data_IF_113314042283
#
_entry.id   IF_113314042283
#
_cell.length_a   1.000
_cell.length_b   1.000
_cell.length_c   1.000
_cell.angle_alpha   90.00
_cell.angle_beta   90.00
_cell.angle_gamma   90.00
#
_symmetry.space_group_name_H-M   'P 1'
#
loop_
_entity.id
_entity.type
_entity.pdbx_description
1 polymer ?
#
# COMPACT_ATOMS: atom_id res chain seq x y z
N UNK A 1 30.02 -24.18 -20.28
CA UNK A 1 30.55 -23.30 -19.30
C UNK A 1 30.32 -23.69 -17.79
N UNK A 2 29.02 -24.62 -17.72
CA UNK A 2 29.67 -25.64 -16.21
C UNK A 2 30.95 -26.56 -16.85
N UNK A 3 30.90 -27.24 -18.05
CA UNK A 3 32.19 -28.08 -17.98
C UNK A 3 33.72 -27.54 -17.48
N UNK A 4 33.59 -25.98 -17.92
CA UNK A 4 35.17 -25.97 -16.95
C UNK A 4 34.82 -25.81 -15.66
N UNK A 5 33.88 -25.48 -14.65
CA UNK A 5 33.74 -25.71 -13.27
C UNK A 5 33.58 -27.09 -12.37
N UNK A 6 33.66 -28.17 -13.33
CA UNK A 6 33.55 -29.77 -13.16
C UNK A 6 34.52 -30.38 -13.76
N UNK A 7 35.31 -31.14 -12.43
CA UNK A 7 36.40 -31.99 -12.82
C UNK A 7 36.12 -33.16 -13.94
N UNK A 8 34.85 -33.72 -14.42
CA UNK A 8 34.36 -34.62 -14.76
C UNK A 8 33.46 -34.38 -16.24
N UNK A 9 33.94 -35.69 -17.16
CA UNK A 9 33.10 -35.38 -18.48
C UNK A 9 31.91 -35.37 -18.28
N UNK A 10 30.78 -34.32 -18.62
CA UNK A 10 29.44 -34.09 -19.08
C UNK A 10 28.86 -34.96 -19.78
N UNK A 11 29.72 -35.88 -21.04
CA UNK A 11 29.78 -36.25 -22.45
C UNK A 11 28.92 -38.12 -21.61
N UNK A 12 29.24 -38.20 -20.01
CA UNK A 12 28.86 -39.28 -19.14
C UNK A 12 27.67 -39.36 -19.25
N UNK A 13 26.80 -40.55 -19.14
CA UNK A 13 25.53 -40.96 -19.47
C UNK A 13 25.08 -40.54 -17.79
N UNK A 14 23.68 -40.01 -17.98
CA UNK A 14 23.25 -39.01 -16.49
C UNK A 14 22.74 -40.45 -15.72
N UNK A 15 22.97 -41.61 -15.64
CA UNK A 15 22.84 -42.77 -14.96
C UNK A 15 24.00 -43.24 -13.97
N UNK A 16 24.83 -43.09 -14.79
CA UNK A 16 26.59 -43.20 -13.99
C UNK A 16 27.12 -42.26 -13.75
N UNK A 17 26.51 -41.32 -12.91
CA UNK A 17 27.12 -40.19 -12.38
C UNK A 17 27.30 -40.74 -10.94
N UNK A 18 28.75 -40.21 -10.20
CA UNK A 18 28.52 -41.02 -9.08
C UNK A 18 28.51 -39.76 -8.18
N UNK A 19 27.94 -39.96 -6.61
CA UNK A 19 27.30 -39.11 -5.88
C UNK A 19 28.19 -37.61 -5.91
N UNK A 20 30.23 -37.83 -5.71
CA UNK A 20 30.19 -36.61 -5.75
C UNK A 20 30.73 -35.80 -6.79
N UNK A 21 30.60 -36.59 -8.03
CA UNK A 21 30.35 -35.72 -9.54
C UNK A 21 28.78 -35.23 -9.34
N UNK A 22 27.66 -35.56 -8.87
CA UNK A 22 26.27 -34.59 -8.71
C UNK A 22 26.74 -33.51 -7.64
N UNK A 23 26.99 -33.56 -6.93
CA UNK A 23 27.65 -32.46 -5.72
C UNK A 23 28.65 -31.57 -6.30
N UNK A 24 29.42 -31.76 -7.33
CA UNK A 24 30.25 -31.09 -8.41
C UNK A 24 29.07 -30.18 -9.26
N UNK A 25 28.47 -31.03 -9.54
CA UNK A 25 27.43 -30.67 -10.83
C UNK A 25 26.62 -29.35 -10.31
N UNK A 26 25.74 -29.99 -8.90
CA UNK A 26 24.71 -28.76 -8.13
C UNK A 26 25.04 -27.98 -7.52
N UNK A 27 26.36 -27.42 -7.12
CA UNK A 27 27.28 -26.33 -6.52
C UNK A 27 27.78 -25.81 -7.84
N UNK A 28 28.40 -26.40 -9.03
CA UNK A 28 28.33 -25.77 -10.67
C UNK A 28 27.39 -25.12 -10.54
N UNK A 29 25.92 -25.25 -10.98
CA UNK A 29 24.69 -24.97 -11.11
C UNK A 29 24.37 -23.77 -10.08
N UNK A 30 25.06 -23.42 -8.86
CA UNK A 30 24.29 -22.46 -7.69
C UNK A 30 25.78 -21.14 -8.39
N UNK A 31 26.74 -21.31 -8.86
CA UNK A 31 27.81 -20.56 -9.58
C UNK A 31 27.69 -19.71 -10.53
N UNK A 32 26.49 -20.12 -11.73
CA UNK A 32 26.29 -19.66 -12.85
C UNK A 32 25.06 -19.16 -13.07
N UNK A 33 24.54 -17.71 -13.51
CA UNK A 33 24.09 -17.12 -13.82
C UNK A 33 23.14 -17.63 -15.09
N UNK A 34 22.08 -17.70 -14.63
CA UNK A 34 21.15 -18.84 -15.53
C UNK A 34 19.97 -17.53 -15.99
N UNK A 35 19.33 -17.78 -17.40
CA UNK A 35 18.40 -16.84 -17.77
C UNK A 35 17.04 -17.38 -16.46
N UNK A 36 16.08 -15.72 -16.24
CA UNK A 36 15.09 -16.38 -16.07
C UNK A 36 14.08 -17.55 -16.14
N UNK A 37 13.63 -18.30 -16.07
CA UNK A 37 12.67 -19.35 -15.83
C UNK A 37 11.19 -18.57 -16.88
N UNK A 38 10.38 -19.38 -17.60
CA UNK A 38 9.47 -18.14 -17.81
C UNK A 38 8.38 -18.46 -17.31
N UNK A 39 7.65 -17.34 -16.70
CA UNK A 39 6.65 -17.47 -15.40
C UNK A 39 5.21 -17.45 -16.02
N UNK A 40 5.63 -18.53 -16.97
CA UNK A 40 3.94 -19.09 -17.78
C UNK A 40 3.89 -19.90 -16.80
N UNK A 41 2.70 -19.80 -16.00
CA UNK A 41 1.95 -20.64 -15.02
C UNK A 41 1.52 -19.70 -13.95
N UNK A 42 2.17 -18.42 -13.63
CA UNK A 42 1.82 -17.51 -12.63
C UNK A 42 0.80 -17.01 -12.81
N UNK A 43 -0.65 -17.09 -12.31
CA UNK A 43 -1.92 -16.46 -12.15
C UNK A 43 -2.41 -15.49 -11.52
N UNK A 44 -1.66 -14.12 -11.23
CA UNK A 44 -2.45 -13.09 -10.82
C UNK A 44 -3.79 -13.07 -10.94
N UNK A 45 -4.47 -11.88 -9.56
CA UNK A 45 -5.86 -11.57 -9.64
C UNK A 45 -5.96 -10.71 -10.32
N UNK A 46 -4.99 -9.30 -10.25
CA UNK A 46 -4.68 -8.45 -11.03
C UNK A 46 -5.02 -7.54 -10.27
N UNK A 47 -4.50 -6.26 -10.53
CA UNK A 47 -4.60 -4.61 -9.97
C UNK A 47 -6.24 -4.44 -10.04
N UNK A 48 -7.14 -4.11 -10.87
CA UNK A 48 -7.86 -3.83 -11.26
C UNK A 48 -9.00 -4.56 -10.23
N UNK A 49 -9.05 -6.19 -10.37
CA UNK A 49 -10.28 -6.88 -9.22
C UNK A 49 -9.50 -6.34 -7.68
N UNK A 50 -8.42 -6.38 -7.87
CA UNK A 50 -7.62 -6.19 -6.25
C UNK A 50 -8.20 -5.24 -5.57
N UNK A 51 -8.13 -4.01 -6.59
CA UNK A 51 -8.65 -2.45 -6.09
C UNK A 51 -10.22 -2.71 -5.56
N UNK A 52 -10.82 -3.09 -6.96
CA UNK A 52 -12.55 -3.47 -6.39
C UNK A 52 -13.17 -3.88 -5.61
N UNK A 53 -11.94 -5.47 -5.04
CA UNK A 53 -12.41 -5.80 -4.12
C UNK A 53 -12.50 -5.12 -2.67
N UNK A 54 -11.13 -4.50 -2.51
CA UNK A 54 -10.36 -3.61 -1.39
C UNK A 54 -11.75 -2.59 -1.22
N UNK A 55 -12.21 -1.84 -2.07
CA UNK A 55 -12.86 -0.38 -2.09
C UNK A 55 -14.49 -1.49 -1.74
N UNK A 56 -15.02 -2.36 -1.93
CA UNK A 56 -16.41 -3.24 -1.57
C UNK A 56 -15.89 -3.44 -0.16
N UNK A 57 -15.10 -4.18 0.14
CA UNK A 57 -14.43 -4.56 1.13
C UNK A 57 -14.70 -3.38 2.64
N UNK A 58 -13.59 -2.27 2.12
CA UNK A 58 -13.45 -1.48 3.37
C UNK A 58 -13.34 0.03 3.20
N UNK A 59 -14.36 0.33 1.95
CA UNK A 59 -14.74 1.68 1.83
C UNK A 59 -13.78 2.92 1.72
N UNK A 60 -12.88 2.96 1.48
CA UNK A 60 -11.28 3.61 1.95
C UNK A 60 -11.46 4.84 1.17
N UNK A 61 -11.03 5.83 1.60
CA UNK A 61 -11.16 7.25 1.16
C UNK A 61 -10.10 6.54 -0.16
N UNK A 62 -9.17 6.46 0.01
CA UNK A 62 -7.80 6.23 -1.01
C UNK A 62 -7.54 4.47 -0.94
N UNK A 63 -7.66 4.03 -2.46
CA UNK A 63 -7.54 2.20 -2.61
C UNK A 63 -6.27 2.57 -4.29
N UNK A 64 -5.44 1.93 -3.71
CA UNK A 64 -4.65 1.33 -5.12
C UNK A 64 -3.85 -0.20 -5.11
N UNK A 65 -4.20 -0.57 -6.03
CA UNK A 65 -3.07 -2.13 -5.93
C UNK A 65 -1.74 -1.83 -7.61
N UNK A 66 -0.92 -2.60 -7.52
CA UNK A 66 -0.13 -3.02 -8.19
C UNK A 66 0.68 -4.56 -8.71
N UNK A 67 0.61 -5.21 -9.93
CA UNK A 67 1.18 -6.16 -9.78
C UNK A 67 2.47 -6.12 -10.05
N UNK A 68 3.70 -6.92 -9.99
CA UNK A 68 4.66 -6.39 -10.09
C UNK A 68 5.26 -7.53 -11.66
N UNK A 69 6.30 -7.52 -11.89
CA UNK A 69 6.87 -8.40 -12.93
C UNK A 69 7.50 -9.57 -12.53
N UNK A 70 7.33 -11.10 -12.57
CA UNK A 70 7.79 -11.98 -12.25
C UNK A 70 9.44 -12.24 -12.19
N UNK A 71 9.92 -12.47 -10.23
CA UNK A 71 11.17 -12.66 -10.53
C UNK A 71 11.06 -14.38 -10.11
N UNK A 72 12.75 -14.43 -9.72
CA UNK A 72 13.01 -16.01 -9.36
C UNK A 72 13.88 -15.83 -7.99
N UNK A 73 13.51 -16.57 -7.45
CA UNK A 73 14.02 -16.91 -5.93
C UNK A 73 14.67 -18.54 -5.76
N UNK A 74 15.47 -18.69 -5.06
CA UNK A 74 16.46 -19.79 -5.18
C UNK A 74 17.13 -20.27 -6.35
N UNK A 75 17.55 -18.98 -7.03
CA UNK A 75 17.84 -19.39 -8.43
C UNK A 75 17.23 -20.27 -9.20
N UNK A 76 15.95 -20.24 -9.75
CA UNK A 76 15.08 -20.68 -10.86
C UNK A 76 13.55 -21.09 -10.38
N UNK A 77 12.72 -20.46 -8.99
CA UNK A 77 11.34 -20.92 -8.96
C UNK A 77 10.91 -19.62 -8.96
N UNK A 78 10.25 -19.25 -10.60
CA UNK A 78 9.35 -18.48 -10.59
C UNK A 78 7.99 -17.89 -9.66
N UNK A 79 8.35 -16.20 -9.19
CA UNK A 79 7.38 -15.52 -8.28
C UNK A 79 6.59 -14.34 -8.70
N UNK A 80 5.81 -14.05 -8.19
CA UNK A 80 5.36 -12.68 -8.49
C UNK A 80 4.58 -11.94 -7.21
N UNK A 81 4.88 -10.63 -7.14
CA UNK A 81 3.69 -10.38 -6.06
C UNK A 81 2.72 -9.28 -6.09
N UNK A 82 1.99 -9.24 -5.57
CA UNK A 82 0.45 -8.04 -5.96
C UNK A 82 0.54 -7.47 -4.91
N UNK A 83 0.19 -6.15 -4.37
CA UNK A 83 0.33 -5.52 -3.65
C UNK A 83 -0.96 -4.45 -3.65
N UNK A 84 -1.79 -4.35 -2.46
CA UNK A 84 -3.24 -3.19 -2.93
C UNK A 84 -2.83 -2.67 -1.04
N UNK A 85 -2.91 -1.44 -1.23
CA UNK A 85 -3.21 -0.55 -0.08
C UNK A 85 -4.55 0.08 0.19
N UNK A 86 -5.36 0.18 1.28
CA UNK A 86 -6.77 0.90 1.46
C UNK A 86 -6.43 1.51 2.50
N UNK A 87 -6.33 3.21 2.76
CA UNK A 87 -6.52 4.33 3.42
C UNK A 87 -7.56 4.83 3.90
N UNK A 88 -8.07 4.98 5.15
CA UNK A 88 -9.16 5.51 5.54
C UNK A 88 -10.62 4.82 5.77
N UNK A 89 -12.17 5.26 6.03
CA UNK A 89 -13.09 4.20 6.09
C UNK A 89 -12.72 3.11 7.10
N UNK A 90 -12.72 1.94 6.82
CA UNK A 90 -12.95 0.91 7.58
C UNK A 90 -11.92 0.24 7.25
N UNK A 91 -10.84 0.57 6.59
CA UNK A 91 -9.75 0.39 7.00
C UNK A 91 -8.72 0.21 8.22
N UNK A 92 -7.88 -0.52 8.03
CA UNK A 92 -7.18 -1.04 9.58
C UNK A 92 -8.22 -2.19 10.41
N UNK A 93 -7.56 -3.05 11.37
CA UNK A 93 -8.05 -3.66 12.28
C UNK A 93 -8.39 -2.78 13.33
N UNK A 94 -9.54 -2.72 13.54
CA UNK A 94 -10.52 -2.31 15.13
C UNK A 94 -9.82 -2.67 16.28
N UNK A 95 -9.23 -1.94 17.15
CA UNK A 95 -8.46 -2.41 18.31
C UNK A 95 -9.10 -1.92 19.34
N UNK A 96 -9.08 -1.95 20.76
CA UNK A 96 -9.61 -1.49 21.81
C UNK A 96 -8.75 0.26 22.07
N UNK A 97 -7.79 0.41 20.97
CA UNK A 97 -6.80 1.70 21.33
C UNK A 97 -6.92 2.68 20.15
N UNK A 98 -7.58 2.00 19.34
CA UNK A 98 -8.00 2.62 17.80
C UNK A 98 -7.99 1.70 16.44
N UNK A 99 -8.16 2.13 15.72
CA UNK A 99 -7.44 1.42 14.38
C UNK A 99 -5.86 0.75 13.67
N UNK A 100 -5.58 -0.30 14.48
CA UNK A 100 -4.10 -0.63 13.44
C UNK A 100 -4.12 -1.17 12.50
N UNK A 101 -2.98 -0.91 12.33
CA UNK A 101 -2.68 -1.01 10.57
C UNK A 101 -2.73 -2.51 10.61
N UNK A 102 -3.71 -3.02 9.53
CA UNK A 102 -4.03 -4.53 9.27
C UNK A 102 -3.32 -4.82 8.11
N UNK A 103 -2.07 -6.19 7.55
CA UNK A 103 -1.68 -6.59 6.98
C UNK A 103 -2.31 -8.44 6.41
N UNK A 104 -3.02 -8.26 5.15
CA UNK A 104 -3.52 -9.14 4.54
C UNK A 104 -2.55 -9.75 3.96
N UNK A 105 -2.81 -11.09 4.42
CA UNK A 105 -1.33 -11.85 4.36
C UNK A 105 -1.89 -12.91 2.95
N UNK A 106 -1.77 -13.27 1.82
CA UNK A 106 -1.86 -14.15 1.04
C UNK A 106 -1.19 -15.14 0.46
N UNK A 107 -0.77 -16.34 -0.26
CA UNK A 107 0.19 -16.82 -1.22
C UNK A 107 -0.84 -18.34 -2.06
N UNK A 108 -0.61 -17.67 -3.32
CA UNK A 108 -1.31 -18.53 -4.46
C UNK A 108 -2.97 -18.35 -4.15
N UNK A 109 -3.39 -16.91 -3.89
CA UNK A 109 -5.09 -16.33 -3.55
C UNK A 109 -5.52 -17.21 -2.24
N UNK A 110 -4.63 -17.98 -1.49
CA UNK A 110 -5.42 -18.84 -0.40
C UNK A 110 -4.98 -17.44 0.98
N UNK A 111 -5.80 -16.62 2.10
CA UNK A 111 -5.68 -16.24 2.80
C UNK A 111 -4.75 -16.88 3.87
N UNK A 112 -3.63 -16.09 4.58
CA UNK A 112 -2.61 -16.68 5.74
C UNK A 112 -3.27 -15.75 6.80
N UNK A 113 -3.93 -16.78 7.74
CA UNK A 113 -4.50 -16.41 9.18
C UNK A 113 -3.26 -16.07 10.09
N UNK A 114 -3.25 -17.37 10.11
CA UNK A 114 -1.76 -17.45 11.76
C UNK A 114 -0.40 -17.11 10.70
N UNK A 115 0.10 -17.16 12.32
CA UNK A 115 1.67 -17.44 12.29
C UNK A 115 2.05 -15.35 11.31
N UNK A 116 1.41 -14.55 11.62
CA UNK A 116 1.69 -12.86 11.21
C UNK A 116 3.36 -12.57 11.74
N UNK A 117 3.58 -13.06 12.69
CA UNK A 117 4.86 -12.51 12.84
C UNK A 117 5.73 -12.99 12.71
N UNK A 118 6.10 -14.46 12.11
CA UNK A 118 7.23 -15.20 11.77
C UNK A 118 7.00 -14.87 10.51
N UNK A 119 5.83 -14.74 9.54
CA UNK A 119 5.84 -14.69 8.19
C UNK A 119 6.30 -13.13 7.86
N UNK A 120 7.35 -13.94 6.29
CA UNK A 120 8.23 -12.42 5.57
C UNK A 120 7.36 -11.41 5.23
N UNK A 121 5.85 -11.61 4.63
CA UNK A 121 5.18 -10.30 4.11
C UNK A 121 5.25 -9.55 5.86
N UNK A 122 4.81 -10.03 6.78
CA UNK A 122 5.02 -9.27 8.27
C UNK A 122 6.61 -7.98 7.91
N UNK A 123 7.47 -8.90 8.38
CA UNK A 123 9.16 -8.46 8.12
C UNK A 123 9.33 -7.55 7.14
N UNK A 124 8.84 -7.82 5.83
CA UNK A 124 8.61 -6.90 5.35
C UNK A 124 8.20 -5.92 5.19
N UNK A 125 6.73 -5.88 5.51
CA UNK A 125 6.09 -4.54 5.97
C UNK A 125 6.84 -3.28 6.91
N UNK A 126 7.10 -3.99 7.49
CA UNK A 126 7.36 -3.37 9.45
C UNK A 126 8.60 -3.01 8.84
N UNK A 127 9.79 -3.08 7.94
CA UNK A 127 11.69 -2.79 7.70
C UNK A 127 11.07 -1.37 6.93
N UNK A 128 9.77 -0.77 6.49
CA UNK A 128 9.69 -0.13 6.06
C UNK A 128 9.59 1.43 6.48
N UNK A 129 10.29 2.57 6.22
CA UNK A 129 9.82 3.56 6.84
C UNK A 129 8.82 4.52 6.50
N UNK A 130 7.56 4.38 7.25
CA UNK A 130 6.55 4.62 6.93
C UNK A 130 6.54 6.59 7.20
N UNK A 131 7.64 6.65 7.99
CA UNK A 131 6.66 8.24 8.40
C UNK A 131 7.57 8.90 7.10
N UNK A 132 8.38 8.87 6.46
CA UNK A 132 8.74 9.13 4.82
C UNK A 132 6.99 9.09 3.97
N UNK A 133 6.13 8.39 4.36
CA UNK A 133 5.32 8.63 3.59
C UNK A 133 3.73 9.38 4.05
N UNK A 134 4.56 9.81 5.24
CA UNK A 134 3.04 10.97 5.99
C UNK A 134 2.30 9.82 6.91
N UNK A 135 2.82 8.97 7.04
CA UNK A 135 2.29 7.83 7.93
C UNK A 135 3.20 8.01 8.96
N UNK A 136 2.57 8.30 10.82
CA UNK A 136 3.50 8.72 11.91
C UNK A 136 2.95 7.71 12.82
N UNK A 137 2.28 7.20 12.44
CA UNK A 137 1.91 6.19 14.14
C UNK A 137 1.32 4.86 13.36
N UNK A 138 1.92 3.65 13.44
CA UNK A 138 1.27 2.51 12.98
C UNK A 138 0.22 1.66 13.45
N UNK A 139 -0.09 2.40 14.59
CA UNK A 139 -0.78 1.84 15.70
C UNK A 139 -2.05 2.34 15.77
N UNK A 140 -2.24 3.77 15.16
CA UNK A 140 -3.26 4.21 15.12
C UNK A 140 -3.32 5.10 13.32
N UNK A 141 -3.02 4.39 12.92
CA UNK A 141 -3.42 4.76 11.18
C UNK A 141 -4.76 3.47 10.67
N UNK A 142 -5.69 4.30 10.01
CA UNK A 142 -6.88 3.35 9.15
C UNK A 142 -6.02 2.84 7.88
N UNK A 143 -5.18 1.88 7.96
CA UNK A 143 -4.40 1.73 6.67
C UNK A 143 -4.51 -0.16 6.89
N UNK A 144 -4.99 -0.89 5.50
CA UNK A 144 -5.28 -1.87 5.13
C UNK A 144 -4.15 -2.18 3.94
N UNK A 145 -2.94 -3.09 4.20
CA UNK A 145 -2.27 -3.70 3.30
C UNK A 145 -2.39 -5.19 2.44
N UNK A 146 -2.59 -4.91 1.08
CA UNK A 146 -2.97 -7.06 0.86
C UNK A 146 -1.57 -7.34 0.30
N UNK A 147 -1.82 -7.93 0.37
CA UNK A 147 -0.26 -8.74 -0.16
C UNK A 147 -0.58 -10.35 -0.54
N UNK A 148 -0.51 -10.25 -1.75
CA UNK A 148 -0.58 -11.86 -2.71
C UNK A 148 0.90 -12.39 -2.97
N UNK A 149 1.38 -13.36 -2.52
CA UNK A 149 2.57 -14.19 -3.11
C UNK A 149 2.21 -15.01 -4.13
N UNK A 150 2.68 -15.20 -5.20
CA UNK A 150 2.25 -16.05 -6.15
C UNK A 150 3.32 -16.94 -7.07
N UNK A 151 3.23 -18.25 -6.56
CA UNK A 151 4.52 -18.86 -7.03
C UNK A 151 4.13 -20.31 -7.23
N UNK A 152 5.29 -21.14 -8.50
CA UNK A 152 4.96 -22.66 -8.86
C UNK A 152 5.19 -23.11 -7.18
N UNK A 153 6.29 -22.81 -6.42
CA UNK A 153 6.46 -23.58 -5.20
C UNK A 153 6.52 -21.96 -4.14
N UNK A 154 5.98 -21.83 -3.16
CA UNK A 154 5.95 -21.11 -2.18
C UNK A 154 6.62 -21.58 -0.97
N UNK A 155 7.53 -20.77 -0.40
CA UNK A 155 8.53 -21.03 0.76
C UNK A 155 7.52 -21.19 2.33
N UNK A 156 6.88 -22.11 2.52
CA UNK A 156 6.35 -22.12 3.75
C UNK A 156 7.34 -22.62 4.82
N UNK A 157 7.28 -22.13 6.20
CA UNK A 157 7.75 -22.41 7.46
C UNK A 157 7.50 -23.63 8.22
N UNK A 158 6.24 -24.07 8.21
CA UNK A 158 5.46 -25.41 9.03
C UNK A 158 4.63 -25.69 7.50
N UNK A 159 4.68 -26.59 8.10
CA UNK A 159 3.27 -28.12 7.23
C UNK A 159 2.15 -27.46 7.07
N UNK A 160 1.49 -26.41 7.90
CA UNK A 160 0.57 -25.91 8.28
C UNK A 160 0.22 -24.66 6.77
N UNK A 161 1.14 -24.45 6.52
CA UNK A 161 0.96 -23.30 5.30
C UNK A 161 0.73 -21.97 5.50
N UNK A 162 0.79 -21.55 7.25
CA UNK A 162 0.31 -20.16 7.59
C UNK A 162 1.14 -19.43 7.58
N UNK A 163 2.46 -18.91 7.24
CA UNK A 163 3.41 -18.23 7.02
C UNK A 163 4.55 -18.72 5.92
N UNK A 164 4.72 -17.09 5.51
CA UNK A 164 6.49 -18.00 4.39
C UNK A 164 7.44 -17.41 4.89
N UNK A 165 8.17 -18.33 4.68
CA UNK A 165 9.71 -18.12 5.09
C UNK A 165 10.23 -16.51 4.65
N UNK A 166 11.32 -16.75 5.35
CA UNK A 166 12.39 -15.43 5.30
C UNK A 166 13.23 -15.91 4.15
N UNK A 167 13.11 -14.92 2.96
CA UNK A 167 14.27 -15.45 1.57
C UNK A 167 13.95 -14.23 1.35
N UNK A 168 15.64 -13.84 1.07
CA UNK A 168 15.89 -12.16 1.04
C UNK A 168 15.35 -11.86 -0.45
N UNK A 169 15.41 -12.91 -1.47
CA UNK A 169 14.75 -12.08 -2.64
C UNK A 169 13.25 -11.91 -2.82
N UNK A 170 12.73 -12.23 -1.81
CA UNK A 170 11.55 -12.66 -1.86
C UNK A 170 10.80 -10.79 -1.05
N UNK A 171 11.90 -10.74 0.05
CA UNK A 171 11.15 -9.75 1.16
C UNK A 171 11.92 -8.88 0.76
N UNK A 172 12.89 -8.29 -0.40
CA UNK A 172 13.22 -7.30 -1.17
C UNK A 172 12.24 -6.89 -1.97
N UNK A 173 11.59 -8.12 -2.96
CA UNK A 173 10.69 -7.56 -4.02
C UNK A 173 9.18 -7.15 -2.98
N UNK A 174 8.70 -7.93 -1.83
CA UNK A 174 7.65 -7.83 -1.12
C UNK A 174 7.91 -5.79 -0.72
N UNK A 175 9.09 -5.58 -0.31
CA UNK A 175 9.29 -4.24 0.12
C UNK A 175 9.04 -2.90 -1.07
N UNK A 176 9.74 -3.60 -2.56
CA UNK A 176 9.90 -2.51 -3.76
C UNK A 176 8.36 -2.12 -3.77
N UNK A 177 7.43 -3.61 -3.99
CA UNK A 177 6.14 -3.82 -4.22
C UNK A 177 5.35 -2.46 -3.30
N UNK A 178 5.59 -2.69 -2.15
CA UNK A 178 4.71 -1.75 -1.22
C UNK A 178 5.27 -0.60 -1.52
N UNK A 179 6.40 -0.37 -1.13
CA UNK A 179 7.09 1.21 -1.84
C UNK A 179 6.41 2.06 -3.11
N UNK A 180 6.00 1.07 -4.07
CA UNK A 180 5.60 2.01 -4.95
C UNK A 180 4.56 2.53 -5.01
N UNK A 181 3.25 1.90 -4.03
CA UNK A 181 2.09 2.13 -3.91
C UNK A 181 1.55 3.13 -2.93
N UNK A 182 3.38 3.15 -2.13
CA UNK A 182 3.03 4.17 -1.05
C UNK A 182 3.29 5.45 -1.46
N UNK A 183 3.96 5.90 -2.53
CA UNK A 183 4.70 6.93 -3.33
C UNK A 183 3.33 7.48 -3.70
N UNK A 184 2.34 6.74 -4.24
CA UNK A 184 0.67 6.88 -4.93
C UNK A 184 0.17 7.33 -3.55
N UNK A 185 0.46 6.93 -2.26
CA UNK A 185 -0.46 7.21 -1.14
C UNK A 185 0.43 8.45 -0.78
N UNK A 186 1.55 8.66 -0.49
CA UNK A 186 2.11 9.63 0.12
C UNK A 186 1.46 11.21 -1.10
N UNK A 187 1.60 11.17 -2.31
CA UNK A 187 0.70 11.86 -3.08
C UNK A 187 -0.57 12.59 -2.68
N UNK A 188 -1.60 11.19 -1.86
CA UNK A 188 -2.66 11.37 -1.83
C UNK A 188 -2.92 12.37 -0.50
N UNK A 189 -2.22 11.51 0.77
CA UNK A 189 -1.97 12.53 1.76
C UNK A 189 -1.40 13.72 2.15
N UNK A 190 0.01 14.22 1.18
CA UNK A 190 0.07 15.41 1.13
C UNK A 190 -0.73 16.45 -0.01
N UNK A 191 -1.44 15.50 -0.64
CA UNK A 191 -2.67 17.05 -1.09
C UNK A 191 -3.97 16.81 0.34
N UNK A 192 -3.78 16.23 0.70
CA UNK A 192 -4.66 16.62 2.28
C UNK A 192 -4.09 17.24 3.60
N UNK A 193 -3.54 17.25 3.80
CA UNK A 193 -2.54 18.15 4.80
C UNK A 193 -2.24 19.27 3.82
N UNK A 194 -1.95 19.52 3.00
CA UNK A 194 -1.97 20.55 1.92
C UNK A 194 -3.27 21.81 2.23
N UNK A 195 -4.39 20.53 1.92
CA UNK A 195 -5.64 21.66 2.16
C UNK A 195 -6.35 21.73 3.28
N UNK A 196 -5.61 21.22 4.25
CA UNK A 196 -5.74 21.49 5.79
C UNK A 196 -5.24 22.60 6.58
N UNK A 197 -4.15 22.81 5.31
CA UNK A 197 -3.36 23.83 6.08
C UNK A 197 -3.41 25.14 5.72
N UNK A 198 -4.62 24.99 3.79
CA UNK A 198 -4.78 26.12 3.42
C UNK A 198 -5.95 26.61 3.69
N UNK A 199 -7.17 25.83 4.22
CA UNK A 199 -8.39 25.95 5.33
C UNK A 199 -7.84 26.36 6.52
N UNK A 200 -6.95 26.35 7.19
CA UNK A 200 -6.98 26.28 8.39
C UNK A 200 -5.95 28.15 8.26
N UNK A 201 -5.33 28.36 7.43
CA UNK A 201 -4.86 30.02 6.96
C UNK A 201 -5.73 30.59 6.71
N UNK A 202 -6.60 30.02 5.92
CA UNK A 202 -8.15 30.72 5.48
C UNK A 202 -9.04 31.39 6.97
N UNK A 203 -9.37 30.69 7.76
CA UNK A 203 -9.93 30.39 9.14
C UNK A 203 -9.26 31.26 9.78
N UNK A 204 -7.75 31.18 9.96
CA UNK A 204 -6.93 32.28 10.63
C UNK A 204 -7.72 33.76 10.02
N UNK A 205 -7.03 33.85 8.59
CA UNK A 205 -7.34 35.33 7.94
C UNK A 205 -9.05 35.54 8.17
N UNK A 206 -9.92 35.09 8.03
CA UNK A 206 -11.29 35.10 8.18
C UNK A 206 -11.26 35.71 9.69
N UNK A 207 -10.93 35.69 10.94
CA UNK A 207 -11.29 35.77 12.19
C UNK A 207 -10.33 37.54 12.26
N UNK A 208 -9.36 37.02 11.75
CA UNK A 208 -8.21 38.80 11.58
C UNK A 208 -8.96 40.17 11.18
N UNK A 209 -9.51 39.47 10.01
CA UNK A 209 -10.18 40.51 9.14
C UNK A 209 -10.97 41.58 9.69
N UNK A 210 -12.41 41.48 10.60
CA UNK A 210 -12.74 42.47 11.14
C UNK A 210 -12.01 43.18 11.94
N UNK A 211 -10.92 42.75 12.53
CA UNK A 211 -9.91 44.01 13.76
C UNK A 211 -9.09 44.29 12.55
N UNK A 212 -8.43 44.07 11.70
CA UNK A 212 -7.70 44.42 10.38
C UNK A 212 -8.74 45.83 9.93
N UNK A 213 -9.72 45.42 9.34
CA UNK A 213 -10.61 46.71 8.81
C UNK A 213 -10.63 47.39 9.89
N UNK A 214 -11.05 47.34 11.35
CA UNK A 214 -11.23 48.47 11.97
C UNK A 214 -9.91 49.55 12.24
N UNK A 215 -8.72 48.84 12.46
CA UNK A 215 -7.81 49.21 12.83
C UNK A 215 -7.58 50.23 11.41
N UNK A 216 -7.30 49.70 10.22
CA UNK A 216 -7.45 50.64 8.63
C UNK A 216 -8.30 51.93 8.56
N UNK A 217 -9.63 51.33 8.90
CA UNK A 217 -10.51 52.52 8.98
C UNK A 217 -10.17 53.55 9.85
N UNK A 218 -9.35 53.36 11.06
CA UNK A 218 -9.40 54.45 11.83
C UNK A 218 -8.12 55.38 11.04
N UNK A 219 -7.17 54.44 10.75
CA UNK A 219 -5.75 54.99 10.15
C UNK A 219 -6.10 56.16 8.57
N UNK A 220 -7.07 55.52 7.86
CA UNK A 220 -7.46 55.42 6.24
C UNK A 220 -8.31 56.77 6.21
N UNK A 221 -9.86 56.69 7.58
CA UNK A 221 -10.78 57.18 7.27
C UNK A 221 -11.70 56.77 5.94
N UNK A 222 -11.09 55.56 5.65
CA UNK A 222 -12.07 54.88 4.94
C UNK A 222 -13.54 54.22 5.82
N UNK A 223 -14.80 53.46 5.23
CA UNK A 223 -15.26 52.69 5.75
C UNK A 223 -14.85 51.31 5.96
N UNK A 224 -15.56 50.54 7.11
CA UNK A 224 -14.81 49.82 7.51
C UNK A 224 -15.72 48.39 6.56
N UNK A 225 -17.10 48.85 6.32
CA UNK A 225 -17.68 47.69 5.32
C UNK A 225 -16.92 47.61 3.89
N UNK A 226 -16.35 48.63 3.34
CA UNK A 226 -15.86 48.66 2.10
C UNK A 226 -14.58 47.98 2.03
N UNK A 227 -13.85 48.11 3.52
CA UNK A 227 -12.08 47.66 3.65
C UNK A 227 -12.27 46.12 4.08
N UNK A 228 -13.81 45.78 4.71
CA UNK A 228 -14.03 43.81 4.48
C UNK A 228 -13.59 43.33 3.44
N UNK A 229 -14.89 43.81 2.16
CA UNK A 229 -15.07 43.28 1.57
C UNK A 229 -13.95 43.45 0.37
N UNK A 230 -12.85 44.74 1.03
CA UNK A 230 -11.35 44.42 -0.37
C UNK A 230 -10.58 43.23 0.57
N UNK A 231 -10.78 42.85 2.01
CA UNK A 231 -9.68 41.72 2.51
C UNK A 231 -10.23 39.94 2.04
N UNK A 232 -11.48 40.18 2.09
CA UNK A 232 -12.12 39.25 1.91
C UNK A 232 -11.94 38.73 0.66
N UNK A 233 -12.15 40.04 -0.41
CA UNK A 233 -11.42 39.21 -2.08
C UNK A 233 -10.71 39.01 -2.12
N UNK A 234 -9.19 39.59 -1.10
CA UNK A 234 -8.13 39.52 -1.11
C UNK A 234 -7.85 37.87 -0.81
N UNK A 235 -8.19 37.09 0.19
CA UNK A 235 -8.21 36.16 0.47
C UNK A 235 -8.97 35.16 -0.50
N UNK A 236 -10.25 35.54 -0.82
CA UNK A 236 -10.53 34.66 -1.92
C UNK A 236 -9.69 34.63 -3.14
N UNK A 237 -9.01 35.87 -3.78
CA UNK A 237 -8.06 35.77 -4.73
C UNK A 237 -6.70 34.49 -4.88
N UNK A 238 -6.51 34.77 -3.49
CA UNK A 238 -5.28 33.99 -2.81
C UNK A 238 -5.31 32.62 -2.75
N UNK A 239 -6.60 32.12 -2.07
CA UNK A 239 -6.85 30.95 -1.79
C UNK A 239 -7.52 30.29 -2.41
N UNK A 240 -8.14 30.51 -3.47
CA UNK A 240 -9.37 30.52 -4.52
C UNK A 240 -10.89 30.46 -4.03
N UNK A 241 -11.61 30.14 -4.72
CA UNK A 241 -12.50 29.32 -4.48
C UNK A 241 -13.09 27.63 -4.27
N UNK A 242 -12.76 27.41 -3.29
CA UNK A 242 -13.97 26.18 -3.10
C UNK A 242 -13.48 26.01 -1.43
N UNK A 243 -15.60 25.39 -1.55
CA UNK A 243 -16.43 25.69 -0.54
C UNK A 243 -15.58 24.55 0.53
N UNK A 244 -16.16 25.02 1.87
CA UNK A 244 -17.73 25.09 2.90
C UNK A 244 -18.66 23.73 2.41
N UNK A 245 -18.13 22.71 2.35
CA UNK A 245 -18.60 21.63 2.10
C UNK A 245 -18.41 21.03 3.38
N UNK A 246 -18.53 21.46 5.01
CA UNK A 246 -18.77 20.38 5.99
C UNK A 246 -19.43 18.91 5.77
N UNK A 247 -18.90 17.63 5.97
CA UNK A 247 -19.19 16.59 5.58
C UNK A 247 -21.10 16.62 5.91
N UNK A 248 -22.29 16.52 5.36
CA UNK A 248 -23.44 16.36 5.29
C UNK A 248 -23.33 14.79 5.88
N UNK A 249 -23.81 14.14 7.56
CA UNK A 249 -24.35 13.32 7.29
C UNK A 249 -25.42 12.92 6.70
N UNK A 250 -25.39 12.24 5.38
CA UNK A 250 -26.40 11.50 5.03
C UNK A 250 -27.30 10.25 6.29
N UNK A 251 -27.93 11.26 6.90
CA UNK A 251 -29.35 10.77 7.25
C UNK A 251 -30.05 10.04 6.52
N UNK A 252 -30.04 8.83 5.99
CA UNK A 252 -30.49 7.89 5.18
C UNK A 252 -32.27 7.96 6.50
N UNK A 253 -33.37 8.95 5.57
CA UNK A 253 -34.81 8.64 5.91
C UNK A 253 -35.01 7.23 5.58
N UNK A 254 -35.54 6.75 6.29
CA UNK A 254 -36.24 5.35 6.18
C UNK A 254 -37.53 5.68 5.69
N UNK A 255 -37.83 5.78 4.43
CA UNK A 255 -39.62 5.63 4.26
C UNK A 255 -40.00 4.48 4.78
N UNK A 256 -40.89 4.73 5.76
CA UNK A 256 -42.00 3.82 5.87
C UNK A 256 -43.03 4.00 5.11
N UNK A 257 -42.61 2.21 4.00
CA UNK A 257 -43.62 2.16 3.48
C UNK A 257 -45.25 1.68 3.85
N UNK A 258 -45.86 1.75 4.09
CA UNK A 258 -47.17 1.18 4.56
C UNK A 258 -47.62 -0.10 3.82
N UNK A 259 -48.51 -0.98 4.77
CA UNK A 259 -49.22 -1.68 4.38
C UNK A 259 -49.69 -1.95 3.23
N UNK A 260 -50.18 -2.98 2.30
CA UNK A 260 -51.25 -3.07 1.49
C UNK A 260 -50.83 -4.68 1.15
N UNK A 261 -51.65 -6.02 1.73
CA UNK A 261 -52.67 -6.82 1.32
C UNK A 261 -52.46 -7.03 -0.54
N UNK A 262 -52.40 -8.33 -0.42
CA UNK A 262 -52.52 -9.29 -0.98
C UNK A 262 -52.07 -10.69 -1.06
#
# INVERSE_FOLDING_TARGET
EIQKLVNFDLGISPKKLEWAQSEQLANAFKKIKWMAPPATGLIPIGEKLVEKALKKLLEPEFVMARTRDPKVYKGGIPFLIEVGIAYGGNAGRETAEGKKMEIMRFANRAPLLFDAGSCVTTSAINSIDWKRYYVQDLENSPLSIFINLISTHVPYTSAGKQSIAEEDEVNEEIRFAAMQILRDLQIFLGGKRRAADQAEKKRIFEKYIPETAKSLSKLTGEKEEALIKKLEKLVLDRFGKDFSKEPEEEKEEVEEGEASEE
#
